data_IF_969171461762
#
_entry.id   IF_969171461762
#
_cell.length_a   1.000
_cell.length_b   1.000
_cell.length_c   1.000
_cell.angle_alpha   90.00
_cell.angle_beta   90.00
_cell.angle_gamma   90.00
#
_symmetry.space_group_name_H-M   'P 1'
#
loop_
_entity.id
_entity.type
_entity.pdbx_description
1 polymer ?
#
# COMPACT_ATOMS: atom_id res chain seq x y z
N UNK A 1 -14.30 4.53 14.33
CA UNK A 1 -12.78 4.20 13.49
C UNK A 1 -13.39 4.16 12.06
N UNK A 2 -13.37 5.27 11.52
CA UNK A 2 -13.93 5.49 10.13
C UNK A 2 -12.92 4.65 8.86
N UNK A 3 -13.44 3.94 8.44
CA UNK A 3 -12.41 2.96 6.96
C UNK A 3 -13.09 3.35 5.53
N UNK A 4 -12.20 3.85 4.89
CA UNK A 4 -12.53 4.03 3.55
C UNK A 4 -11.88 3.30 2.89
N UNK A 5 -12.82 2.50 2.15
CA UNK A 5 -12.08 1.35 1.20
C UNK A 5 -12.33 1.89 -0.88
N UNK A 6 -12.04 1.70 -1.36
CA UNK A 6 -11.48 2.06 -2.13
C UNK A 6 -11.11 0.53 -3.53
N UNK A 7 -11.71 -0.05 -4.35
CA UNK A 7 -12.67 -0.98 -5.09
C UNK A 7 -11.11 -1.26 -6.18
N UNK A 8 -10.45 -2.05 -6.84
CA UNK A 8 -8.98 -1.99 -7.50
C UNK A 8 -9.58 -1.71 -8.74
N UNK A 9 -11.51 -2.10 -9.03
CA UNK A 9 -12.13 -1.81 -10.70
C UNK A 9 -12.38 -0.05 -10.13
N UNK A 10 -12.04 0.54 -9.28
CA UNK A 10 -12.76 2.18 -9.14
C UNK A 10 -10.75 2.81 -8.90
N UNK A 11 -10.11 2.26 -8.38
CA UNK A 11 -8.67 3.22 -8.05
C UNK A 11 -8.08 3.25 -9.40
N UNK A 12 -7.84 4.42 -9.69
CA UNK A 12 -6.81 4.81 -10.67
C UNK A 12 -5.78 5.73 -9.93
N UNK A 13 -4.71 5.97 -11.04
CA UNK A 13 -3.48 6.78 -10.66
C UNK A 13 -3.66 7.51 -10.14
N UNK A 14 -4.38 8.68 -10.58
CA UNK A 14 -4.90 10.03 -9.67
C UNK A 14 -5.47 9.61 -8.28
N UNK A 15 -6.06 8.78 -7.71
CA UNK A 15 -6.84 8.51 -6.73
C UNK A 15 -5.52 7.76 -5.59
N UNK A 16 -4.64 7.15 -6.63
CA UNK A 16 -3.24 6.78 -6.30
C UNK A 16 -2.76 7.64 -5.52
N UNK A 17 -2.41 8.48 -5.90
CA UNK A 17 -1.97 9.66 -5.91
C UNK A 17 -2.26 10.73 -4.57
N UNK A 18 -3.22 10.78 -4.64
CA UNK A 18 -3.94 11.53 -3.39
C UNK A 18 -3.78 10.64 -1.98
N UNK A 19 -4.31 9.46 -2.39
CA UNK A 19 -3.91 8.28 -1.17
C UNK A 19 -2.22 8.45 -0.52
N UNK A 20 -1.52 8.61 -1.50
CA UNK A 20 -0.13 8.38 -1.11
C UNK A 20 0.16 9.66 -0.03
N UNK A 21 -0.40 11.11 -1.27
CA UNK A 21 -0.02 12.47 -0.33
C UNK A 21 -0.73 12.73 0.52
N UNK A 22 -1.97 11.88 0.92
CA UNK A 22 -3.14 12.01 2.09
C UNK A 22 -2.24 10.99 3.47
N UNK A 23 -1.36 10.40 3.13
CA UNK A 23 -0.94 9.02 3.91
C UNK A 23 0.60 10.16 4.74
N UNK A 24 0.75 10.76 3.55
CA UNK A 24 1.93 11.74 4.45
C UNK A 24 1.76 12.87 5.22
N UNK A 25 0.64 13.32 4.76
CA UNK A 25 -0.03 14.35 5.59
C UNK A 25 -0.23 14.03 6.92
N UNK A 26 -1.04 12.69 6.60
CA UNK A 26 -1.54 12.21 8.59
C UNK A 26 -0.32 11.89 8.91
N UNK A 27 0.87 11.89 8.53
CA UNK A 27 1.75 11.65 9.65
C UNK A 27 2.37 9.85 9.22
N UNK A 28 2.11 10.00 7.87
CA UNK A 28 2.84 8.24 7.65
C UNK A 28 4.26 8.03 7.91
N UNK A 29 5.00 7.55 9.02
CA UNK A 29 6.31 7.75 8.84
C UNK A 29 7.25 6.32 8.43
N UNK A 30 6.99 5.48 8.05
CA UNK A 30 7.14 4.22 7.90
C UNK A 30 5.98 3.62 6.58
N UNK A 31 6.84 3.06 5.47
CA UNK A 31 6.13 2.24 4.78
C UNK A 31 6.60 0.97 4.51
N UNK A 32 5.45 -0.35 4.64
CA UNK A 32 6.70 -1.44 4.69
C UNK A 32 6.22 -2.37 3.04
N UNK A 33 6.97 -3.09 2.44
CA UNK A 33 6.07 -3.61 1.07
C UNK A 33 7.04 -5.37 1.43
N UNK A 34 6.19 -5.86 0.78
CA UNK A 34 6.17 -7.53 1.09
C UNK A 34 6.65 -7.64 -0.55
N UNK A 35 7.79 -8.72 -0.44
CA UNK A 35 8.50 -8.72 -1.42
C UNK A 35 8.13 -10.73 -2.00
N UNK A 36 7.74 -10.80 -2.87
CA UNK A 36 7.55 -12.20 -3.43
C UNK A 36 9.17 -12.39 -4.26
N UNK A 37 9.26 -14.13 -4.58
CA UNK A 37 10.71 -14.20 -4.75
C UNK A 37 9.55 -15.00 -6.47
N UNK A 38 10.29 -14.44 -7.54
CA UNK A 38 9.72 -14.42 -9.02
C UNK A 38 10.74 -15.68 -9.94
N UNK A 39 10.12 -16.69 -10.27
CA UNK A 39 10.95 -17.08 -11.35
C UNK A 39 11.16 -16.88 -12.84
N UNK A 40 10.18 -15.58 -12.83
CA UNK A 40 10.70 -15.50 -14.62
C UNK A 40 11.67 -14.30 -14.46
N UNK A 41 12.42 -14.18 -15.21
CA UNK A 41 13.67 -13.14 -15.71
C UNK A 41 13.68 -11.83 -15.81
N UNK A 42 12.30 -11.49 -16.55
CA UNK A 42 11.73 -9.98 -16.49
C UNK A 42 11.25 -9.49 -15.49
N UNK A 43 10.58 -10.40 -14.64
CA UNK A 43 9.78 -9.99 -13.07
C UNK A 43 10.97 -10.02 -12.19
N UNK A 44 11.97 -10.49 -12.26
CA UNK A 44 13.32 -10.34 -11.22
C UNK A 44 14.17 -8.90 -11.87
N UNK A 45 14.68 -8.80 -12.79
CA UNK A 45 15.18 -7.55 -13.44
C UNK A 45 14.45 -5.95 -12.70
N UNK A 46 12.78 -6.07 -12.83
CA UNK A 46 11.85 -5.31 -12.70
C UNK A 46 11.86 -5.34 -11.21
N UNK A 47 11.99 -6.34 -10.15
CA UNK A 47 11.89 -6.21 -8.87
C UNK A 47 13.54 -5.63 -8.10
N UNK A 48 14.50 -6.05 -9.30
CA UNK A 48 16.14 -5.35 -8.49
C UNK A 48 15.98 -3.50 -9.27
N UNK A 49 15.44 -3.33 -10.20
CA UNK A 49 15.26 -2.01 -10.20
C UNK A 49 14.43 -1.64 -9.23
N UNK A 50 13.13 -1.72 -8.95
CA UNK A 50 12.74 -1.27 -7.69
C UNK A 50 13.21 -1.28 -6.30
N UNK A 51 13.80 -2.35 -6.15
CA UNK A 51 14.86 -3.03 -4.73
C UNK A 51 15.88 -1.98 -4.44
N UNK A 52 16.70 -1.35 -5.92
CA UNK A 52 17.92 -0.31 -5.84
C UNK A 52 17.26 0.96 -5.47
N UNK A 53 15.98 1.33 -6.11
CA UNK A 53 15.81 2.75 -6.10
C UNK A 53 15.31 2.34 -4.45
N UNK A 54 14.53 1.78 -3.78
CA UNK A 54 14.47 1.69 -2.84
C UNK A 54 15.22 1.39 -1.44
N UNK A 55 16.23 0.91 -1.92
CA UNK A 55 18.06 0.48 -1.01
C UNK A 55 17.76 2.02 -0.32
N UNK A 56 18.25 2.80 -0.53
CA UNK A 56 18.53 4.53 0.59
C UNK A 56 17.70 4.65 1.23
N UNK A 57 16.37 4.04 1.42
CA UNK A 57 15.22 4.53 2.15
C UNK A 57 15.06 3.00 2.94
N UNK A 58 16.11 2.22 3.37
CA UNK A 58 15.57 1.26 3.39
C UNK A 58 16.22 0.98 5.44
N UNK A 59 14.99 0.71 6.03
CA UNK A 59 15.15 0.68 7.44
C UNK A 59 15.59 -1.12 8.44
N UNK A 60 15.82 -1.52 7.25
CA UNK A 60 15.94 -3.10 7.99
C UNK A 60 14.46 -3.77 7.76
N UNK A 61 14.90 -5.25 7.92
CA UNK A 61 13.45 -5.96 7.87
C UNK A 61 13.05 -5.78 9.34
N UNK A 62 11.58 -5.90 9.22
CA UNK A 62 11.00 -5.87 10.69
C UNK A 62 9.56 -6.75 10.71
N UNK A 63 9.00 -7.21 11.93
CA UNK A 63 7.91 -8.04 12.08
C UNK A 63 7.38 -6.93 12.25
N UNK A 64 6.31 -6.32 11.30
CA UNK A 64 4.86 -5.55 11.15
C UNK A 64 3.70 -5.94 11.09
N UNK A 65 2.87 -5.02 11.63
CA UNK A 65 1.15 -5.50 11.79
C UNK A 65 0.92 -5.36 10.22
N UNK A 66 0.09 -6.17 9.87
CA UNK A 66 -0.87 -6.66 8.64
C UNK A 66 -2.36 -6.38 8.89
N UNK A 67 -3.56 -6.10 8.10
CA UNK A 67 -4.43 -6.22 8.34
C UNK A 67 -4.61 -7.50 7.09
N UNK A 68 -5.38 -8.49 7.03
CA UNK A 68 -5.96 -9.23 6.35
C UNK A 68 -6.88 -9.28 5.74
N UNK A 69 -7.57 -9.63 4.73
CA UNK A 69 -9.29 -9.71 4.82
C UNK A 69 -9.19 -10.97 3.79
N UNK A 70 -10.36 -11.57 4.56
CA UNK A 70 -11.08 -13.00 3.82
C UNK A 70 -12.21 -13.27 4.35
N UNK A 71 -13.32 -13.14 2.95
CA UNK A 71 -14.26 -13.58 3.16
C UNK A 71 -15.29 -12.30 3.65
N UNK A 72 -15.08 -10.73 3.73
CA UNK A 72 -15.38 -9.67 4.47
C UNK A 72 -15.04 -9.65 6.03
N UNK A 73 -14.21 -10.87 6.30
CA UNK A 73 -13.78 -10.39 7.85
C UNK A 73 -12.41 -9.78 8.21
N UNK A 74 -11.97 -9.30 8.50
CA UNK A 74 -10.28 -8.69 8.80
C UNK A 74 -10.12 -9.35 10.07
N UNK A 75 -8.80 -9.61 9.87
CA UNK A 75 -8.03 -10.54 10.88
C UNK A 75 -6.52 -9.09 10.75
N UNK A 76 -6.01 -9.34 11.98
CA UNK A 76 -4.67 -9.09 12.10
C UNK A 76 -2.99 -9.88 12.63
N UNK A 77 -2.68 -9.70 11.75
CA UNK A 77 -1.23 -11.00 11.64
C UNK A 77 0.11 -10.03 11.55
N UNK A 78 1.28 -10.60 11.81
CA UNK A 78 2.49 -10.44 11.63
C UNK A 78 3.38 -11.07 10.52
N UNK A 79 3.68 -9.96 10.29
CA UNK A 79 5.00 -10.40 8.74
C UNK A 79 5.91 -9.92 8.56
N UNK A 80 7.06 -10.63 8.65
CA UNK A 80 8.95 -10.01 8.82
C UNK A 80 8.30 -9.70 7.02
N UNK A 81 8.52 -7.98 7.05
CA UNK A 81 8.86 -7.23 5.77
C UNK A 81 9.92 -6.44 5.41
N UNK A 82 10.22 -5.92 4.35
CA UNK A 82 10.97 -4.31 4.53
C UNK A 82 10.43 -3.05 4.78
N UNK A 83 10.96 -2.02 5.49
CA UNK A 83 10.66 -1.06 6.33
C UNK A 83 11.53 -0.11 5.49
N UNK A 84 11.03 0.89 4.90
CA UNK A 84 11.17 1.50 4.58
C UNK A 84 10.77 3.22 5.22
N UNK A 85 11.46 4.18 5.24
CA UNK A 85 11.25 5.64 5.84
C UNK A 85 10.34 6.49 4.65
N UNK A 86 9.62 7.46 4.92
CA UNK A 86 8.64 8.61 5.15
C UNK A 86 8.92 8.83 2.91
N UNK A 87 10.45 8.98 3.16
CA UNK A 87 11.02 9.40 2.12
C UNK A 87 10.61 8.60 0.71
N UNK A 88 10.58 7.47 0.96
CA UNK A 88 9.99 6.30 -0.16
C UNK A 88 9.08 6.80 -1.25
N UNK A 89 7.99 7.52 -0.72
CA UNK A 89 7.04 7.73 -1.37
C UNK A 89 7.26 8.01 -2.83
N UNK A 90 8.06 8.67 -2.91
CA UNK A 90 8.53 9.08 -4.85
C UNK A 90 8.71 8.22 -5.51
N UNK A 91 9.49 7.08 -4.69
CA UNK A 91 9.92 5.74 -5.10
C UNK A 91 8.29 4.85 -5.42
N UNK A 92 7.36 4.44 -4.30
CA UNK A 92 5.84 4.05 -4.81
C UNK A 92 5.35 4.55 -5.63
N UNK A 93 5.10 6.02 -5.92
CA UNK A 93 4.64 6.77 -7.14
C UNK A 93 5.10 6.66 -8.33
N UNK A 94 6.17 6.14 -8.82
CA UNK A 94 6.81 5.86 -9.77
C UNK A 94 6.80 4.70 -10.40
N UNK A 95 6.64 3.70 -9.38
CA UNK A 95 6.18 2.34 -9.46
C UNK A 95 5.03 1.57 -9.26
N UNK A 96 3.94 2.79 -9.02
CA UNK A 96 2.99 2.03 -8.82
C UNK A 96 1.97 1.51 -9.92
N UNK A 97 2.82 1.12 -11.41
CA UNK A 97 2.33 1.34 -12.50
C UNK A 97 0.76 1.94 -12.55
N UNK A 98 -0.25 1.54 -13.32
CA UNK A 98 -1.37 2.34 -13.19
C UNK A 98 -1.91 2.51 -12.07
N UNK A 99 -2.07 1.74 -10.83
CA UNK A 99 -2.39 2.30 -9.48
C UNK A 99 -2.05 1.54 -8.49
N UNK A 100 -1.96 1.99 -7.60
CA UNK A 100 -1.44 1.04 -6.02
C UNK A 100 -1.57 -0.29 -6.25
N UNK A 101 -2.58 -1.00 -6.58
CA UNK A 101 -3.30 -2.31 -6.67
C UNK A 101 -3.04 -2.99 -8.11
N UNK A 102 -2.24 -2.23 -8.94
CA UNK A 102 -1.97 -2.97 -10.54
C UNK A 102 -1.53 -4.42 -10.43
N UNK A 103 -2.92 -5.14 -10.72
CA UNK A 103 -2.09 -6.80 -10.89
C UNK A 103 -1.05 -7.40 -11.96
N UNK A 104 -0.81 -6.54 -12.83
CA UNK A 104 0.64 -6.54 -13.80
C UNK A 104 1.89 -6.23 -12.86
N UNK A 105 1.73 -5.40 -12.00
CA UNK A 105 2.57 -5.35 -10.93
C UNK A 105 2.65 -6.12 -10.04
N UNK A 106 1.49 -6.67 -9.57
CA UNK A 106 1.70 -7.98 -8.23
C UNK A 106 1.85 -8.92 -8.79
N UNK A 107 1.50 -9.32 -9.80
CA UNK A 107 2.07 -10.77 -10.45
C UNK A 107 3.05 -10.71 -10.64
N UNK A 108 3.56 -9.42 -12.02
CA UNK A 108 4.84 -9.44 -12.30
C UNK A 108 5.87 -9.16 -11.87
N UNK A 109 5.21 -8.28 -11.01
CA UNK A 109 6.92 -7.70 -10.40
C UNK A 109 7.38 -8.15 -8.41
N UNK A 110 6.54 -8.61 -7.86
CA UNK A 110 6.65 -8.97 -6.53
C UNK A 110 6.08 -8.61 -5.77
N UNK A 111 5.71 -7.64 -6.13
CA UNK A 111 4.59 -6.67 -4.81
C UNK A 111 3.72 -7.14 -4.20
N UNK A 112 3.79 -7.61 -3.22
CA UNK A 112 2.14 -8.24 -2.96
C UNK A 112 1.32 -7.17 -2.59
N UNK A 113 2.12 -5.99 -2.60
CA UNK A 113 1.32 -5.13 -1.69
C UNK A 113 2.18 -3.83 -0.78
N UNK A 114 2.22 -2.49 -0.08
CA UNK A 114 2.05 -1.46 0.28
C UNK A 114 1.65 -1.19 1.48
N UNK A 115 1.96 -1.22 2.72
CA UNK A 115 1.68 -0.65 3.98
C UNK A 115 1.98 0.33 4.45
N UNK A 116 1.25 1.36 5.35
CA UNK A 116 1.82 2.73 5.51
C UNK A 116 1.67 2.76 6.95
N UNK A 117 2.44 3.15 7.74
CA UNK A 117 2.18 3.20 9.35
C UNK A 117 2.70 4.65 9.47
N UNK A 118 2.37 4.79 10.91
CA UNK A 118 2.28 6.35 11.87
C UNK A 118 3.20 4.92 13.11
N UNK A 119 3.90 5.29 13.68
CA UNK A 119 5.01 4.73 14.59
C UNK A 119 4.17 2.75 14.02
N UNK A 120 4.00 1.82 15.30
CA UNK A 120 3.21 0.59 15.25
C UNK A 120 1.96 0.19 14.45
N UNK A 121 1.01 1.59 14.11
CA UNK A 121 -0.31 1.45 13.69
C UNK A 121 -0.42 1.21 12.39
N UNK A 122 -1.02 0.81 11.55
CA UNK A 122 -1.58 0.71 10.11
C UNK A 122 -2.37 1.93 10.25
N UNK A 123 -1.67 2.74 9.01
CA UNK A 123 -2.62 3.62 8.89
C UNK A 123 -3.68 3.74 7.09
N UNK A 124 -2.66 3.14 6.42
CA UNK A 124 -3.29 2.24 5.22
C UNK A 124 -3.07 1.42 4.63
N UNK A 125 -3.12 0.22 3.72
CA UNK A 125 -2.65 -0.54 2.58
C UNK A 125 -3.32 -0.59 1.41
N UNK A 126 -2.75 -1.09 0.40
CA UNK A 126 -2.39 -1.19 -0.97
C UNK A 126 -2.39 -2.93 -0.95
N UNK A 127 -3.33 -3.53 -0.70
CA UNK A 127 -3.27 -5.03 -1.37
C UNK A 127 -3.54 -5.95 -2.24
N UNK A 128 -2.55 -6.15 -3.26
CA UNK A 128 -3.50 -6.20 -4.90
C UNK A 128 -4.31 -7.96 -4.39
N UNK A 129 -3.78 -8.70 -3.41
CA UNK A 129 -4.59 -9.90 -3.04
C UNK A 129 -5.77 -9.98 -2.80
N UNK A 130 -6.17 -8.70 -1.71
CA UNK A 130 -7.66 -8.41 -1.26
C UNK A 130 -8.91 -7.18 -2.28
N UNK A 131 -8.29 -6.77 -3.26
CA UNK A 131 -8.80 -5.81 -4.47
C UNK A 131 -9.31 -5.06 -3.67
N UNK A 132 -8.77 -4.36 -2.44
CA UNK A 132 -9.53 -2.95 -2.12
C UNK A 132 -8.05 -2.56 -1.50
N UNK A 133 -7.94 -1.32 -1.59
CA UNK A 133 -7.41 -0.28 -0.61
C UNK A 133 -7.88 0.01 0.39
N UNK A 134 -7.49 0.18 1.79
CA UNK A 134 -7.89 0.96 2.95
C UNK A 134 -7.57 2.45 3.16
N UNK A 135 -8.00 2.61 3.82
CA UNK A 135 -7.20 4.13 4.75
C UNK A 135 -8.31 3.85 6.30
N UNK A 136 -7.48 4.09 7.31
CA UNK A 136 -8.06 4.12 8.93
C UNK A 136 -8.03 5.51 9.22
N UNK A 137 -9.10 5.82 9.67
CA UNK A 137 -9.64 7.08 9.76
C UNK A 137 -9.53 8.34 8.72
N UNK A 138 -9.50 8.30 7.53
CA UNK A 138 -9.19 8.78 6.88
C UNK A 138 -10.04 10.64 6.63
N UNK A 139 -9.23 11.44 6.10
CA UNK A 139 -9.11 12.84 6.47
C UNK A 139 -10.05 13.31 5.69
N UNK A 140 -11.31 13.83 5.63
CA UNK A 140 -12.61 14.06 4.93
C UNK A 140 -12.38 15.00 3.78
N UNK A 141 -11.04 15.81 3.55
CA UNK A 141 -11.08 16.39 2.42
C UNK A 141 -10.30 15.30 1.55
N UNK A 142 -9.79 14.04 1.85
CA UNK A 142 -9.59 13.09 0.77
C UNK A 142 -10.83 12.00 0.48
N UNK A 143 -11.99 12.14 1.42
CA UNK A 143 -13.08 11.59 0.90
C UNK A 143 -13.45 12.32 -0.06
N UNK A 144 -13.95 13.18 0.06
CA UNK A 144 -14.31 14.38 -1.19
C UNK A 144 -13.76 14.35 -1.97
N UNK A 145 -12.41 14.35 -2.07
CA UNK A 145 -11.36 14.61 -3.65
C UNK A 145 -11.98 13.11 -3.94
N UNK A 146 -12.18 12.16 -3.29
CA UNK A 146 -11.98 10.69 -4.16
C UNK A 146 -13.70 10.34 -4.55
N UNK A 147 -14.21 11.15 -4.38
CA UNK A 147 -16.02 11.43 -4.40
C UNK A 147 -16.63 9.89 -4.21
N UNK A 148 -16.98 9.33 -5.89
CA UNK A 148 -18.24 8.45 -5.92
C UNK A 148 -16.98 6.86 -5.38
N UNK A 149 -15.60 6.95 -5.59
CA UNK A 149 -14.92 6.02 -5.72
C UNK A 149 -14.59 5.85 -3.99
N UNK A 150 -14.95 6.19 -2.99
CA UNK A 150 -14.70 6.63 -1.48
C UNK A 150 -15.78 5.92 -1.15
N UNK A 151 -15.59 4.62 -0.70
CA UNK A 151 -16.57 3.86 -0.08
C UNK A 151 -16.46 3.98 1.86
N UNK A 152 -17.32 4.57 2.30
CA UNK A 152 -16.76 4.84 3.59
C UNK A 152 -17.79 4.19 4.85
N UNK A 153 -16.83 3.16 5.47
CA UNK A 153 -18.08 1.90 6.46
C UNK A 153 -17.27 2.42 7.64
N UNK A 154 -17.74 1.74 9.22
CA UNK A 154 -17.05 1.85 10.27
C UNK A 154 -16.48 0.47 10.46
N UNK A 155 -15.34 0.74 11.13
CA UNK A 155 -14.32 -0.85 11.64
C UNK A 155 -15.20 -0.97 12.67
N UNK A 156 -15.14 -2.35 13.33
CA UNK A 156 -15.61 -2.78 14.94
C UNK A 156 -14.74 -2.43 15.63
#
# INVERSE_FOLDING_TARGET
MDLLNISDDDIDFNSSKWLLEYARIVGCDRFSVDIEVKEMDFAVEYQKKLLSNLEPYYLGSEDAKIVVMYNYESDVRHQKMWSLNHDSISIILRFMGRHLLDDMIAGNEGISGWRFYKGKEILACAVHGFDYFYFIDPPATLINILGPKAVVGKQL
#
